data_IF_601765556349
#
_entry.id   IF_601765556349
#
_cell.length_a   1.000
_cell.length_b   1.000
_cell.length_c   1.000
_cell.angle_alpha   90.00
_cell.angle_beta   90.00
_cell.angle_gamma   90.00
#
_symmetry.space_group_name_H-M   'P 1'
#
loop_
_entity.id
_entity.type
_entity.pdbx_description
1 polymer ?
#
# COMPACT_ATOMS: atom_id res chain seq x y z
N UNK A 1 -27.28 -5.06 -20.04
CA UNK A 1 -26.11 -4.14 -20.82
C UNK A 1 -24.96 -3.33 -19.90
N UNK A 2 -24.34 -3.64 -19.57
CA UNK A 2 -22.93 -2.28 -18.35
C UNK A 2 -22.56 -1.50 -19.97
N UNK A 3 -23.39 -0.90 -20.57
CA UNK A 3 -22.97 0.12 -21.58
C UNK A 3 -21.77 0.94 -20.60
N UNK A 4 -20.76 0.88 -20.54
CA UNK A 4 -19.75 1.79 -19.97
C UNK A 4 -19.16 2.56 -21.08
N UNK A 5 -19.73 3.60 -20.82
CA UNK A 5 -18.36 4.56 -22.15
C UNK A 5 -16.63 4.83 -21.76
N UNK A 6 -16.16 4.48 -23.27
CA UNK A 6 -14.61 4.70 -22.97
C UNK A 6 -14.00 5.59 -21.93
N UNK A 7 -14.52 6.49 -21.61
CA UNK A 7 -14.51 7.45 -20.38
C UNK A 7 -14.62 6.73 -18.80
N UNK A 8 -15.30 5.84 -19.00
CA UNK A 8 -16.23 5.10 -17.97
C UNK A 8 -14.58 3.70 -17.36
N UNK A 9 -14.84 3.46 -18.64
CA UNK A 9 -13.14 2.12 -19.09
C UNK A 9 -12.29 2.67 -18.31
N UNK A 10 -11.71 4.07 -18.76
CA UNK A 10 -10.82 4.59 -18.79
C UNK A 10 -10.77 5.20 -16.69
N UNK A 11 -11.60 5.31 -16.43
CA UNK A 11 -11.79 5.32 -15.06
C UNK A 11 -11.60 4.31 -14.32
N UNK A 12 -11.65 3.15 -14.76
CA UNK A 12 -12.07 1.67 -13.91
C UNK A 12 -10.73 1.53 -13.79
N UNK A 13 -9.64 1.14 -15.08
CA UNK A 13 -8.60 1.41 -15.22
C UNK A 13 -7.23 2.21 -13.75
N UNK A 14 -7.69 3.41 -13.91
CA UNK A 14 -7.30 4.13 -13.45
C UNK A 14 -7.41 3.92 -11.42
N UNK A 15 -8.81 3.20 -11.19
CA UNK A 15 -9.19 2.89 -10.13
C UNK A 15 -8.66 1.69 -9.97
N UNK A 16 -9.06 0.64 -10.54
CA UNK A 16 -7.94 -0.89 -10.40
C UNK A 16 -6.19 -0.23 -10.38
N UNK A 17 -5.86 0.62 -10.31
CA UNK A 17 -4.10 0.86 -10.59
C UNK A 17 -4.13 1.38 -9.51
N UNK A 18 -5.02 2.42 -8.26
CA UNK A 18 -4.67 2.62 -7.42
C UNK A 18 -5.09 1.80 -6.24
N UNK A 19 -6.22 0.82 -6.26
CA UNK A 19 -6.69 -0.54 -5.31
C UNK A 19 -5.75 -1.79 -5.33
N UNK A 20 -4.46 -1.53 -6.22
CA UNK A 20 -3.94 -2.95 -6.74
C UNK A 20 -3.15 -2.59 -5.72
N UNK A 21 -1.97 -2.14 -4.98
CA UNK A 21 -1.03 -1.51 -4.19
C UNK A 21 -1.95 -2.22 -2.68
N UNK A 22 -3.05 -2.24 -2.55
CA UNK A 22 -4.15 -2.76 -1.40
C UNK A 22 -4.06 -4.39 -1.29
N UNK A 23 -3.95 -4.38 -2.54
CA UNK A 23 -4.64 -5.85 -2.65
C UNK A 23 -3.29 -6.49 -2.65
N UNK A 24 -1.93 -6.37 -3.44
CA UNK A 24 -0.53 -6.84 -3.30
C UNK A 24 -0.12 -7.00 -1.70
N UNK A 25 -0.29 -5.69 -1.11
CA UNK A 25 -0.63 -5.32 0.18
C UNK A 25 -1.13 -6.97 0.83
N UNK A 26 -1.91 -6.89 1.11
CA UNK A 26 -3.14 -7.66 1.83
C UNK A 26 -2.39 -9.30 1.16
N UNK A 27 -2.53 -9.87 0.07
CA UNK A 27 -2.11 -10.62 -0.18
C UNK A 27 -0.82 -11.57 0.23
N UNK A 28 0.48 -10.00 0.43
CA UNK A 28 1.34 -10.39 1.12
C UNK A 28 1.83 -10.52 2.31
N UNK A 29 0.79 -9.55 3.29
CA UNK A 29 0.55 -9.79 4.69
C UNK A 29 -0.26 -11.30 4.76
N UNK A 30 -1.30 -11.62 4.36
CA UNK A 30 -2.26 -12.97 4.07
C UNK A 30 -1.79 -14.25 3.86
N UNK A 31 -0.43 -14.28 3.83
CA UNK A 31 0.28 -15.61 3.12
C UNK A 31 0.58 -16.58 4.23
N UNK A 32 -0.05 -17.68 4.06
CA UNK A 32 0.37 -18.40 5.45
C UNK A 32 1.74 -19.33 5.46
N UNK A 33 2.84 -18.85 4.06
CA UNK A 33 3.82 -19.86 4.07
C UNK A 33 4.77 -18.80 4.49
N UNK A 34 4.80 -17.27 4.98
CA UNK A 34 5.74 -16.87 4.99
C UNK A 34 5.02 -15.73 6.38
N UNK A 35 6.13 -15.76 7.13
CA UNK A 35 5.52 -14.23 8.23
C UNK A 35 5.80 -13.06 8.42
N UNK A 36 4.41 -13.30 8.57
CA UNK A 36 4.40 -11.31 8.41
C UNK A 36 4.71 -10.29 8.96
N UNK A 37 5.68 -10.14 9.85
CA UNK A 37 6.37 -9.95 10.71
C UNK A 37 7.34 -8.91 9.79
N UNK A 38 8.41 -9.26 9.06
CA UNK A 38 8.91 -8.51 8.33
C UNK A 38 8.61 -7.87 7.66
N UNK A 39 7.37 -8.15 6.93
CA UNK A 39 6.96 -7.00 5.85
C UNK A 39 5.99 -6.19 6.66
N UNK A 40 5.35 -6.23 7.62
CA UNK A 40 4.73 -5.19 8.34
C UNK A 40 5.61 -3.71 7.52
N UNK A 41 7.13 -3.13 8.14
CA UNK A 41 7.37 -2.10 8.04
C UNK A 41 7.56 -2.12 6.55
N UNK A 42 8.25 -2.45 5.46
CA UNK A 42 8.04 -2.54 4.15
C UNK A 42 6.42 -2.07 3.57
N UNK A 43 5.53 -3.04 3.67
CA UNK A 43 4.53 -2.63 3.18
C UNK A 43 3.72 -1.29 3.93
N UNK A 44 4.06 -0.98 4.64
CA UNK A 44 3.64 0.33 4.93
C UNK A 44 4.23 1.30 4.31
N UNK A 45 5.10 1.34 3.93
CA UNK A 45 6.03 2.10 2.99
C UNK A 45 5.08 2.15 1.76
N UNK A 46 5.77 0.85 0.98
CA UNK A 46 5.02 1.01 -0.18
C UNK A 46 3.69 1.73 -0.78
N UNK A 47 2.52 1.15 0.56
CA UNK A 47 0.97 1.71 0.66
C UNK A 47 1.47 3.43 0.61
N UNK A 48 2.24 3.95 1.50
CA UNK A 48 2.70 5.62 1.63
C UNK A 48 3.22 6.06 0.09
N UNK A 49 4.19 5.26 -0.11
CA UNK A 49 4.65 5.48 -1.77
C UNK A 49 3.74 5.88 -2.79
N UNK A 50 3.06 4.98 -2.73
CA UNK A 50 1.82 4.98 -3.72
C UNK A 50 0.65 5.78 -3.86
N UNK A 51 0.15 6.03 -2.23
CA UNK A 51 -1.09 7.30 -2.42
C UNK A 51 0.09 8.51 -2.74
N UNK A 52 1.17 8.59 -2.00
CA UNK A 52 1.71 9.79 -2.64
C UNK A 52 1.76 10.18 -4.10
N UNK A 53 1.89 9.14 -4.31
CA UNK A 53 2.85 8.99 -6.37
C UNK A 53 1.16 9.52 -6.68
N UNK A 54 -0.06 8.91 -6.59
CA UNK A 54 -1.56 9.14 -7.09
C UNK A 54 -2.40 10.33 -6.36
N UNK A 55 -1.90 11.18 -5.28
CA UNK A 55 -1.54 12.48 -5.30
C UNK A 55 -0.98 13.36 -6.19
N UNK A 56 0.10 13.04 -6.61
CA UNK A 56 0.62 14.07 -7.70
C UNK A 56 0.08 13.89 -8.83
N UNK A 57 -0.13 12.58 -9.24
CA UNK A 57 -0.39 12.05 -10.63
C UNK A 57 -1.88 13.53 -11.32
N UNK A 58 -1.59 13.95 -12.71
CA UNK A 58 -2.02 14.98 -13.13
C UNK A 58 -3.26 14.22 -13.54
N UNK A 59 -3.02 13.07 -14.30
CA UNK A 59 -3.72 12.34 -15.02
C UNK A 59 -4.82 11.76 -14.28
N UNK A 60 -5.18 11.88 -12.94
CA UNK A 60 -5.69 10.96 -12.27
C UNK A 60 -6.98 12.02 -11.82
N UNK A 61 -8.30 11.88 -12.63
CA UNK A 61 -9.60 12.43 -11.45
C UNK A 61 -9.46 13.34 -10.40
N UNK A 62 -9.92 14.18 -9.84
CA UNK A 62 -9.77 14.85 -8.19
C UNK A 62 -10.43 13.51 -7.76
N UNK A 63 -11.33 13.20 -7.74
CA UNK A 63 -12.07 12.08 -6.78
C UNK A 63 -10.88 11.23 -6.17
N UNK A 64 -10.60 10.58 -7.14
CA UNK A 64 -9.24 9.45 -6.66
C UNK A 64 -7.91 10.32 -6.10
N UNK A 65 -7.63 11.46 -6.61
CA UNK A 65 -6.76 12.20 -5.61
C UNK A 65 -7.66 12.59 -4.05
N UNK A 66 -8.52 13.03 -3.97
CA UNK A 66 -9.24 13.02 -2.60
C UNK A 66 -8.98 11.79 -2.10
N UNK A 67 -9.35 11.21 -2.71
CA UNK A 67 -9.32 9.15 -2.07
C UNK A 67 -7.87 9.21 -1.47
N UNK A 68 -6.92 9.25 -2.12
CA UNK A 68 -6.17 8.84 -2.02
C UNK A 68 -4.73 9.71 -0.91
N UNK A 69 -5.05 11.29 -0.94
CA UNK A 69 -5.19 11.60 0.16
C UNK A 69 -5.69 11.06 1.81
N UNK A 70 -7.11 10.99 1.41
CA UNK A 70 -7.60 10.54 2.67
C UNK A 70 -7.11 9.46 3.46
N UNK A 71 -6.78 8.41 2.29
CA UNK A 71 -5.53 6.91 2.13
C UNK A 71 -4.66 7.45 3.11
N UNK A 72 -3.55 8.34 2.71
CA UNK A 72 -2.51 8.85 3.72
C UNK A 72 -3.04 9.56 4.86
N UNK A 73 -3.83 10.06 5.22
CA UNK A 73 -4.49 10.46 6.32
C UNK A 73 -4.47 9.42 7.44
N UNK A 74 -5.34 8.01 6.67
CA UNK A 74 -5.96 7.10 7.40
C UNK A 74 -4.35 6.32 7.79
N UNK A 75 -3.30 6.20 6.93
CA UNK A 75 -2.36 5.26 6.92
C UNK A 75 -0.94 6.43 7.78
N UNK A 76 -1.26 7.59 7.81
CA UNK A 76 -0.51 8.33 9.35
C UNK A 76 -1.18 8.23 10.38
N UNK A 77 -2.63 8.23 10.62
CA UNK A 77 -3.20 7.54 11.81
C UNK A 77 -2.88 6.12 12.35
N UNK A 78 -2.90 5.24 11.36
CA UNK A 78 -2.29 3.61 11.23
C UNK A 78 -0.76 3.89 11.74
N UNK A 79 0.19 4.86 11.63
CA UNK A 79 1.49 5.35 12.32
C UNK A 79 1.49 5.13 13.31
N UNK A 80 0.48 5.43 14.21
CA UNK A 80 0.94 4.91 15.62
C UNK A 80 1.29 3.44 15.87
N UNK A 81 0.16 2.84 15.01
CA UNK A 81 1.09 1.23 14.87
C UNK A 81 2.22 0.73 14.41
N UNK A 82 2.73 1.67 13.02
CA UNK A 82 4.17 1.66 12.75
C UNK A 82 5.16 1.79 13.65
N UNK A 83 5.18 3.45 14.28
CA UNK A 83 5.90 3.75 15.27
C UNK A 83 6.02 2.62 16.24
N UNK A 84 4.69 2.03 16.99
CA UNK A 84 4.77 0.55 17.72
C UNK A 84 5.45 -0.49 17.23
N UNK A 85 5.66 -1.03 15.82
CA UNK A 85 6.38 -1.34 15.43
C UNK A 85 7.68 -1.55 15.21
N UNK A 86 8.34 -0.01 14.91
CA UNK A 86 9.56 -0.02 14.47
C UNK A 86 9.92 0.55 15.60
N UNK A 87 9.44 0.90 17.21
CA UNK A 87 9.90 0.77 18.37
C UNK A 87 9.95 -0.61 19.14
N UNK A 88 9.51 -1.69 18.07
CA UNK A 88 9.40 -3.22 19.16
C UNK A 88 10.23 -4.16 17.87
N UNK A 89 11.37 -4.63 18.72
CA UNK A 89 12.56 -5.31 18.46
C UNK A 89 12.47 -6.44 17.14
N UNK A 90 11.25 -6.97 17.54
CA UNK A 90 10.84 -8.24 16.85
C UNK A 90 10.79 -7.60 15.61
N UNK A 91 9.97 -6.91 15.26
CA UNK A 91 9.54 -6.14 13.78
C UNK A 91 11.06 -5.61 13.31
N UNK A 92 12.25 -5.13 13.88
CA UNK A 92 13.17 -4.31 13.21
C UNK A 92 13.80 -5.27 13.07
N UNK A 93 14.13 -7.23 13.70
CA UNK A 93 15.11 -7.74 13.46
C UNK A 93 14.36 -8.81 12.28
N UNK A 94 13.05 -9.09 12.82
CA UNK A 94 12.43 -9.94 11.77
C UNK A 94 12.22 -8.85 9.92
N UNK A 95 12.17 -7.75 9.90
CA UNK A 95 12.43 -6.87 8.68
C UNK A 95 14.11 -6.89 7.93
N UNK A 96 14.96 -6.98 8.89
CA UNK A 96 16.44 -7.32 8.80
C UNK A 96 16.88 -8.58 8.07
N UNK A 97 16.30 -9.64 8.82
CA UNK A 97 17.14 -11.21 8.79
C UNK A 97 16.00 -11.65 7.65
N UNK A 98 14.92 -10.83 7.35
CA UNK A 98 14.33 -11.10 5.67
C UNK A 98 14.98 -11.00 4.49
N UNK A 99 15.87 -9.56 4.84
CA UNK A 99 16.43 -8.77 4.41
C UNK A 99 17.62 -9.55 3.50
N UNK A 100 18.07 -10.32 4.83
CA UNK A 100 19.46 -10.85 4.37
C UNK A 100 19.42 -12.52 3.76
N UNK A 101 18.24 -12.86 3.95
CA UNK A 101 18.25 -14.32 3.60
C UNK A 101 17.47 -13.94 1.85
N UNK A 102 17.07 -12.69 1.55
CA UNK A 102 16.85 -12.67 0.71
C UNK A 102 17.99 -12.51 -0.62
N UNK A 103 18.85 -12.01 0.03
CA UNK A 103 20.23 -11.61 -0.76
C UNK A 103 22.03 -12.58 -0.91
N UNK A 104 21.04 -13.37 -0.24
CA UNK A 104 22.02 -14.93 -0.50
C UNK A 104 20.97 -16.37 -0.81
#
# INVERSE_FOLDING_TARGET
>A
DLNLSNNDWKKLEQLELLLETFTRVTLRMSSKNEPTLPYVLPMYRVMEKELKVACANENFPEVFKFAARAGLVRLDKLMSYHNKAKNNQFYVVATGKSFFLLMN
#
